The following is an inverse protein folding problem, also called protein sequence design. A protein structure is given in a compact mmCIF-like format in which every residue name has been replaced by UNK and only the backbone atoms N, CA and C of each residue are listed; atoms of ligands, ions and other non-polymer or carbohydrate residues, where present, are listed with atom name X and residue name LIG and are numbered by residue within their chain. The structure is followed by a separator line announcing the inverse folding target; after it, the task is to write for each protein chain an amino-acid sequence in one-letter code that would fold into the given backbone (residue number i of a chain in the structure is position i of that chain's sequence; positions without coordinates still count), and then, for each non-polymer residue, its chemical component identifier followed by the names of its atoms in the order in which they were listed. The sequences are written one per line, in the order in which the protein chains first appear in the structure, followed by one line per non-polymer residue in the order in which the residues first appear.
data_IF_924484172651
#
_entry.id   IF_924484172651
#
_cell.length_a   1.000
_cell.length_b   1.000
_cell.length_c   1.000
_cell.angle_alpha   90.00
_cell.angle_beta   90.00
_cell.angle_gamma   90.00
#
_symmetry.space_group_name_H-M   'P 1'
#
loop_
_entity.id
_entity.type
_entity.pdbx_description
1 polymer ?
#
# COMPACT_ATOMS: atom_id res chain seq x y z
N UNK A 1 10.05 -26.08 -16.47
CA UNK A 1 10.20 -25.77 -14.86
C UNK A 1 9.21 -25.19 -14.31
N UNK A 2 8.46 -26.21 -13.61
CA UNK A 2 7.33 -25.64 -13.23
C UNK A 2 7.30 -25.22 -11.65
N UNK A 3 6.71 -23.50 -11.00
CA UNK A 3 6.88 -23.40 -9.73
C UNK A 3 5.20 -22.83 -9.80
N UNK A 4 4.18 -23.83 -9.28
CA UNK A 4 2.93 -23.72 -8.40
C UNK A 4 3.18 -22.69 -7.59
N UNK A 5 2.84 -21.60 -7.55
CA UNK A 5 2.57 -21.02 -5.76
C UNK A 5 1.87 -21.44 -5.11
N UNK A 6 1.75 -22.03 -4.32
CA UNK A 6 1.25 -22.56 -3.26
C UNK A 6 1.43 -21.36 -1.74
N UNK A 7 0.24 -20.57 -1.81
CA UNK A 7 0.00 -19.81 -0.65
C UNK A 7 -1.30 -19.00 -0.79
N UNK A 8 -2.36 -19.60 -0.64
CA UNK A 8 -3.12 -19.17 -0.35
C UNK A 8 -3.77 -18.47 1.28
N UNK A 9 -3.39 -17.82 1.56
CA UNK A 9 -3.77 -17.25 3.35
C UNK A 9 -5.64 -17.31 3.51
N UNK A 10 -6.18 -18.88 3.02
CA UNK A 10 -7.07 -19.21 3.76
C UNK A 10 -7.16 -19.67 5.61
N UNK A 11 -6.44 -18.56 6.35
CA UNK A 11 -5.92 -18.99 7.57
C UNK A 11 -6.31 -18.06 8.85
N UNK A 12 -7.36 -17.27 8.16
CA UNK A 12 -7.72 -15.81 9.29
C UNK A 12 -9.47 -16.28 9.71
N UNK A 13 -10.29 -17.09 8.61
CA UNK A 13 -11.75 -17.19 8.26
C UNK A 13 -12.37 -18.66 8.81
N UNK A 14 -11.50 -19.46 9.91
CA UNK A 14 -12.04 -20.67 10.39
C UNK A 14 -12.65 -20.52 11.92
N UNK A 15 -12.81 -18.86 12.11
CA UNK A 15 -14.08 -19.79 13.68
C UNK A 15 -15.55 -20.00 13.01
N UNK A 16 -15.24 -21.21 12.43
CA UNK A 16 -16.43 -21.90 12.07
C UNK A 16 -17.51 -22.03 13.19
N UNK A 17 -18.71 -21.21 12.63
CA UNK A 17 -20.07 -20.83 13.08
C UNK A 17 -20.66 -22.67 13.09
N UNK A 18 -20.67 -23.54 14.49
CA UNK A 18 -20.85 -24.76 14.86
C UNK A 18 -22.14 -24.58 16.54
N UNK A 19 -22.66 -23.74 15.89
CA UNK A 19 -23.57 -23.68 16.84
C UNK A 19 -24.50 -22.87 16.70
N UNK A 20 -25.50 -24.27 15.48
CA UNK A 20 -26.96 -23.96 15.48
C UNK A 20 -28.00 -23.53 16.43
N UNK A 21 -28.67 -23.20 15.10
CA UNK A 21 -30.10 -22.70 15.74
C UNK A 21 -31.12 -22.19 14.95
N UNK A 22 -32.06 -22.29 13.66
CA UNK A 22 -33.39 -22.10 12.97
C UNK A 22 -33.49 -20.60 13.61
N UNK A 23 -33.58 -19.79 13.10
CA UNK A 23 -35.01 -18.87 12.59
C UNK A 23 -34.37 -17.50 11.35
N UNK A 24 -35.29 -17.33 10.40
CA UNK A 24 -34.82 -16.49 9.61
C UNK A 24 -34.64 -14.88 9.65
N UNK A 25 -34.05 -14.49 9.65
CA UNK A 25 -33.75 -12.91 9.05
C UNK A 25 -32.54 -12.61 7.61
N UNK A 26 -33.24 -12.50 6.80
CA UNK A 26 -32.33 -12.10 5.65
C UNK A 26 -31.90 -10.60 5.54
N UNK A 27 -31.08 -10.60 6.82
CA UNK A 27 -29.97 -9.10 7.06
C UNK A 27 -28.88 -9.97 7.45
N UNK A 28 -28.28 -9.87 5.84
CA UNK A 28 -26.65 -9.88 5.65
C UNK A 28 -25.74 -8.55 6.38
N UNK A 29 -25.46 -8.73 7.73
CA UNK A 29 -24.70 -8.02 7.92
C UNK A 29 -23.17 -7.71 7.40
N UNK A 30 -23.18 -7.05 6.54
CA UNK A 30 -21.91 -6.32 5.50
C UNK A 30 -21.03 -5.40 6.43
N UNK A 31 -20.57 -6.34 6.64
CA UNK A 31 -18.95 -5.62 7.64
C UNK A 31 -17.93 -4.87 6.57
N UNK A 32 -18.37 -3.81 6.59
CA UNK A 32 -17.40 -3.05 5.62
C UNK A 32 -16.62 -2.19 6.93
N UNK A 33 -14.93 -2.47 6.22
CA UNK A 33 -14.29 -1.89 7.34
C UNK A 33 -14.09 -0.57 7.20
N UNK A 34 -14.12 0.29 8.37
CA UNK A 34 -13.85 1.65 8.65
C UNK A 34 -12.67 2.16 8.40
N UNK A 35 -12.30 2.29 6.98
CA UNK A 35 -11.03 2.81 6.22
C UNK A 35 -10.52 3.94 6.92
N UNK A 36 -9.50 4.27 7.55
CA UNK A 36 -9.03 5.60 8.01
C UNK A 36 -8.16 5.99 7.23
N UNK A 37 -8.57 7.14 6.82
CA UNK A 37 -7.78 8.11 5.34
C UNK A 37 -6.78 8.98 6.37
N UNK A 38 -5.68 8.41 6.32
CA UNK A 38 -4.63 9.67 6.36
C UNK A 38 -3.75 10.18 5.48
N UNK A 39 -3.81 11.93 5.11
CA UNK A 39 -3.58 12.70 4.29
C UNK A 39 -2.43 13.19 5.16
N UNK A 40 -1.62 13.05 3.69
CA UNK A 40 -0.07 13.70 4.21
C UNK A 40 -0.05 14.63 3.15
N UNK A 41 0.67 16.07 3.12
CA UNK A 41 0.68 17.03 2.33
C UNK A 41 2.07 17.82 2.45
N UNK A 42 2.30 18.36 1.58
CA UNK A 42 3.45 19.25 1.18
C UNK A 42 3.81 19.88 2.68
N UNK A 43 3.15 20.91 3.59
CA UNK A 43 3.27 20.81 5.00
C UNK A 43 3.80 20.09 6.13
N UNK A 44 3.65 18.41 5.64
CA UNK A 44 3.89 17.56 6.47
C UNK A 44 5.09 17.12 5.97
N UNK A 45 5.45 17.56 5.19
CA UNK A 45 7.34 17.01 4.83
C UNK A 45 6.59 15.91 2.95
N UNK A 46 5.84 16.10 2.68
CA UNK A 46 5.92 15.70 1.36
C UNK A 46 6.55 16.47 0.42
N UNK A 47 7.47 16.40 -0.29
CA UNK A 47 8.07 17.32 -1.71
C UNK A 47 7.22 17.49 -2.54
N UNK A 48 6.49 17.25 -2.99
CA UNK A 48 5.62 17.81 -3.87
C UNK A 48 3.83 17.07 -3.99
N UNK A 49 2.91 17.88 -4.39
CA UNK A 49 1.72 18.46 -4.12
C UNK A 49 1.30 17.20 -5.79
N UNK A 50 2.21 17.08 -6.61
CA UNK A 50 1.67 15.93 -8.08
C UNK A 50 2.14 14.67 -7.61
N UNK A 51 1.76 13.61 -7.41
CA UNK A 51 2.32 11.93 -7.13
C UNK A 51 1.74 11.46 -8.69
N UNK A 52 2.43 10.68 -9.18
CA UNK A 52 1.91 9.84 -10.55
C UNK A 52 2.12 8.50 -9.81
N UNK A 53 3.05 7.84 -9.48
CA UNK A 53 3.14 6.60 -8.85
C UNK A 53 3.54 6.48 -7.37
N UNK A 54 2.63 5.04 -7.10
CA UNK A 54 3.25 4.73 -5.70
C UNK A 54 3.16 3.50 -5.43
N UNK A 55 4.47 2.82 -4.78
CA UNK A 55 5.01 1.57 -4.31
C UNK A 55 4.96 1.28 -3.28
N UNK A 56 4.70 -0.40 -2.92
CA UNK A 56 5.25 -0.49 -1.33
C UNK A 56 6.19 -1.72 -1.38
N UNK A 57 7.43 -1.13 -0.45
CA UNK A 57 8.24 -2.57 -0.80
C UNK A 57 8.26 -3.50 0.33
N UNK A 58 8.87 -4.63 0.52
CA UNK A 58 8.72 -5.67 1.03
C UNK A 58 9.41 -5.23 2.69
N UNK A 59 9.41 -4.00 3.20
CA UNK A 59 9.90 -3.52 4.41
C UNK A 59 9.05 -2.86 4.44
N UNK A 60 7.51 -2.31 3.99
CA UNK A 60 6.79 -1.73 4.57
C UNK A 60 7.02 -0.12 4.24
N UNK A 61 8.15 0.41 3.05
CA UNK A 61 8.20 1.98 2.99
C UNK A 61 6.89 1.92 1.70
N UNK A 62 6.89 2.93 1.91
CA UNK A 62 5.93 3.47 1.00
C UNK A 62 6.87 4.48 -0.23
N UNK A 63 6.84 3.90 -1.41
CA UNK A 63 7.77 4.95 -2.39
C UNK A 63 7.14 5.57 -3.28
N UNK A 64 6.94 6.89 -3.49
CA UNK A 64 5.93 8.07 -4.18
C UNK A 64 7.07 8.74 -5.58
N UNK A 65 6.77 8.13 -7.03
CA UNK A 65 7.01 8.96 -7.55
C UNK A 65 6.53 10.50 -8.02
N UNK A 66 7.15 10.86 -8.21
CA UNK A 66 6.66 12.81 -8.81
C UNK A 66 7.07 13.48 -9.39
N UNK A 67 6.81 14.52 -9.84
CA UNK A 67 7.42 15.86 -10.81
C UNK A 67 8.90 16.24 -9.81
N UNK A 68 9.21 16.28 -9.01
CA UNK A 68 10.33 16.70 -8.30
C UNK A 68 11.13 15.46 -7.95
N UNK A 69 10.82 14.21 -8.35
CA UNK A 69 11.72 12.99 -7.92
C UNK A 69 11.21 11.76 -7.33
N UNK A 70 11.66 11.15 -6.34
CA UNK A 70 11.18 9.60 -5.42
C UNK A 70 10.80 10.38 -4.11
N UNK A 71 10.04 9.78 -3.31
CA UNK A 71 9.94 9.81 -1.82
C UNK A 71 9.82 8.54 -1.27
N UNK A 72 10.39 8.32 -0.50
CA UNK A 72 10.41 7.57 0.62
C UNK A 72 9.83 7.74 1.78
N UNK A 73 8.83 7.14 2.19
CA UNK A 73 8.04 7.46 3.90
C UNK A 73 8.25 6.06 4.53
N UNK A 74 8.57 5.98 5.30
CA UNK A 74 9.11 4.85 6.69
C UNK A 74 7.77 4.53 7.86
N UNK A 75 6.34 5.53 7.15
CA UNK A 75 5.93 5.46 8.56
C UNK A 75 6.16 6.99 9.50
N UNK A 76 7.20 7.54 9.54
CA UNK A 76 7.62 8.32 10.05
C UNK A 76 8.29 9.94 9.81
N UNK A 77 9.15 9.48 8.19
CA UNK A 77 10.26 10.31 7.74
C UNK A 77 10.04 9.90 6.34
N UNK A 78 9.73 11.17 5.94
CA UNK A 78 10.36 11.39 3.90
C UNK A 78 11.44 12.28 4.07
N UNK A 79 12.01 10.63 3.15
CA UNK A 79 13.23 11.12 2.48
C UNK A 79 13.05 10.94 1.03
N UNK A 80 13.53 12.11 0.40
CA UNK A 80 13.32 12.38 -0.97
C UNK A 80 14.82 12.32 -1.78
N UNK A 81 15.02 12.22 -3.21
CA UNK A 81 15.42 11.85 -4.11
C UNK A 81 15.08 12.30 -5.73
N UNK A 82 15.94 13.21 -5.81
CA UNK A 82 16.20 13.78 -7.57
C UNK A 82 17.54 13.74 -8.03
N UNK A 83 17.27 14.40 -9.06
CA UNK A 83 18.65 14.68 -9.56
C UNK A 83 20.24 14.56 -8.63
N UNK A 84 20.37 15.56 -7.72
CA UNK A 84 21.64 15.69 -6.65
C UNK A 84 21.62 14.28 -6.25
N UNK A 85 20.96 13.73 -5.82
CA UNK A 85 20.92 12.66 -5.29
C UNK A 85 21.17 11.19 -6.67
N UNK A 86 21.10 11.43 -7.71
CA UNK A 86 21.30 10.54 -8.71
C UNK A 86 20.57 10.36 -9.91
N UNK A 87 19.39 10.21 -9.38
CA UNK A 87 18.43 10.15 -10.55
C UNK A 87 18.71 10.90 -11.73
N UNK A 88 18.11 10.43 -12.97
CA UNK A 88 18.90 10.70 -14.61
C UNK A 88 17.71 11.79 -14.68
N UNK A 89 16.16 11.78 -13.86
CA UNK A 89 15.38 12.82 -14.44
C UNK A 89 14.37 13.27 -13.39
N UNK A 90 13.80 13.83 -12.50
CA UNK A 90 13.02 14.45 -11.34
C UNK A 90 11.74 13.83 -11.66
N UNK A 91 10.84 13.91 -13.15
CA UNK A 91 9.64 13.26 -13.22
C UNK A 91 9.91 11.82 -13.39
N UNK A 92 9.40 11.51 -12.20
CA UNK A 92 9.03 9.99 -11.88
C UNK A 92 7.87 9.26 -12.31
N UNK A 93 7.48 8.82 -13.08
CA UNK A 93 5.97 8.33 -13.84
C UNK A 93 5.97 6.89 -12.95
N UNK A 94 6.98 6.33 -12.56
CA UNK A 94 6.66 4.35 -12.12
C UNK A 94 7.93 4.18 -11.21
N UNK A 95 7.40 3.37 -10.51
CA UNK A 95 8.24 2.88 -9.38
C UNK A 95 7.96 1.74 -9.83
N UNK A 96 8.99 0.30 -10.17
CA UNK A 96 8.53 -0.96 -9.29
C UNK A 96 9.82 -1.96 -8.46
N UNK A 97 9.26 -2.20 -7.69
CA UNK A 97 9.62 -3.03 -6.93
C UNK A 97 10.43 -4.10 -7.52
N UNK A 98 11.78 -4.60 -7.34
CA UNK A 98 12.03 -5.38 -8.20
C UNK A 98 12.16 -6.95 -7.10
N UNK A 99 11.88 -7.07 -5.85
CA UNK A 99 11.69 -8.36 -5.32
C UNK A 99 10.48 -8.61 -5.70
N UNK A 100 9.66 -8.50 -6.42
CA UNK A 100 8.24 -9.33 -6.79
C UNK A 100 8.27 -10.63 -7.19
#
# INVERSE_FOLDING_TARGET
MNYQAKGLCAAKLLIFCLLIGSQGTLGGVLYAQKSRVHRYSVKQGLPSSHTYCVALDTKGNIWAGTESGVVRFDGFTFNSYNQTAGLPQNDVFFIVDDQQ
#
